data_IF_508326047530
#
_entry.id   IF_508326047530
#
_cell.length_a   1.000
_cell.length_b   1.000
_cell.length_c   1.000
_cell.angle_alpha   90.00
_cell.angle_beta   90.00
_cell.angle_gamma   90.00
#
_symmetry.space_group_name_H-M   'P 1'
#
loop_
_entity.id
_entity.type
_entity.pdbx_description
1 polymer ?
#
# COMPACT_ATOMS: atom_id res chain seq x y z
N UNK A 1 2.49 1.59 22.06
CA UNK A 1 3.21 2.13 21.04
C UNK A 1 2.23 2.49 19.88
N UNK A 2 2.04 3.52 19.35
CA UNK A 2 1.24 4.50 18.71
C UNK A 2 0.68 3.38 17.25
N UNK A 3 0.36 3.09 16.71
CA UNK A 3 -0.28 2.05 15.54
C UNK A 3 0.63 2.43 14.72
N UNK A 4 0.94 1.39 13.74
CA UNK A 4 1.51 1.77 12.36
C UNK A 4 0.51 2.53 11.13
N UNK A 5 0.51 3.24 10.31
CA UNK A 5 0.09 3.97 9.56
C UNK A 5 0.37 3.35 7.56
N UNK A 6 -0.57 2.81 7.05
CA UNK A 6 -0.24 2.36 5.48
C UNK A 6 0.09 3.08 4.33
N UNK A 7 0.58 3.94 3.73
CA UNK A 7 -0.13 4.34 2.81
C UNK A 7 -0.01 3.36 1.72
N UNK A 8 -1.35 3.74 0.82
CA UNK A 8 -1.21 2.63 -0.23
C UNK A 8 -0.86 3.12 -1.67
N UNK A 9 -0.14 2.96 -2.31
CA UNK A 9 0.52 3.07 -3.66
C UNK A 9 -0.50 2.27 -4.28
N UNK A 10 -0.99 1.30 -4.02
CA UNK A 10 -1.66 0.70 -4.97
C UNK A 10 -2.85 1.25 -5.42
N UNK A 11 -3.63 2.20 -5.13
CA UNK A 11 -4.33 2.68 -5.08
C UNK A 11 -3.91 4.35 -6.50
N UNK A 12 -2.76 4.00 -6.42
CA UNK A 12 -2.14 5.28 -7.09
C UNK A 12 -3.27 5.00 -9.02
N UNK A 13 -4.08 6.25 -9.58
CA UNK A 13 -4.67 6.25 -10.43
C UNK A 13 -3.49 5.71 -11.67
N UNK A 14 -2.41 6.15 -11.54
CA UNK A 14 -1.03 5.30 -12.70
C UNK A 14 -0.86 4.54 -12.26
N UNK A 15 -0.89 3.39 -11.15
CA UNK A 15 -1.19 2.15 -11.24
C UNK A 15 -2.43 1.34 -12.08
N UNK A 16 -3.85 2.02 -11.83
CA UNK A 16 -4.42 1.49 -12.73
C UNK A 16 -4.53 1.79 -14.14
N UNK A 17 -3.87 3.00 -14.61
CA UNK A 17 -3.30 3.45 -16.34
C UNK A 17 -2.44 2.12 -16.57
N UNK A 18 -1.62 1.90 -15.75
CA UNK A 18 -0.41 1.12 -15.97
C UNK A 18 0.22 0.11 -15.19
N UNK A 19 -0.58 -0.99 -15.15
CA UNK A 19 -1.03 -2.36 -13.96
C UNK A 19 0.10 -2.97 -13.83
N UNK A 20 0.81 -3.27 -12.67
CA UNK A 20 1.72 -4.04 -12.27
C UNK A 20 1.56 -5.58 -12.08
N UNK A 21 1.56 -5.99 -13.51
CA UNK A 21 1.03 -7.41 -13.75
C UNK A 21 -0.37 -8.20 -12.57
N UNK A 22 -0.97 -7.07 -11.84
CA UNK A 22 -2.21 -7.02 -11.59
C UNK A 22 -3.04 -5.88 -11.75
N UNK A 23 -4.27 -6.40 -12.48
CA UNK A 23 -5.39 -5.22 -12.75
C UNK A 23 -5.88 -5.50 -11.50
N UNK A 24 -5.88 -4.14 -11.27
CA UNK A 24 -7.02 -3.70 -9.97
C UNK A 24 -8.83 -3.59 -10.46
N UNK A 25 -9.26 -4.46 -10.01
CA UNK A 25 -10.66 -5.01 -10.38
C UNK A 25 -11.61 -3.53 -9.37
N UNK A 26 -12.63 -3.28 -9.27
CA UNK A 26 -13.63 -3.16 -8.12
C UNK A 26 -13.59 -4.22 -6.98
N UNK A 27 -13.47 -5.76 -7.29
CA UNK A 27 -13.53 -6.48 -6.35
C UNK A 27 -12.27 -6.51 -5.67
N UNK A 28 -11.23 -6.20 -6.70
CA UNK A 28 -9.86 -5.87 -5.65
C UNK A 28 -9.54 -5.27 -5.00
N UNK A 29 -10.26 -4.09 -5.57
CA UNK A 29 -10.43 -2.70 -4.73
C UNK A 29 -10.80 -3.02 -3.65
N UNK A 30 -12.03 -3.69 -3.04
CA UNK A 30 -12.71 -3.99 -1.88
C UNK A 30 -12.03 -4.63 -1.18
N UNK A 31 -11.53 -5.74 -1.71
CA UNK A 31 -10.77 -6.79 -0.94
C UNK A 31 -9.37 -6.53 -0.28
N UNK A 32 -8.57 -5.58 -0.82
CA UNK A 32 -7.65 -4.81 -0.22
C UNK A 32 -8.27 -4.32 1.07
N UNK A 33 -9.19 -3.27 1.16
CA UNK A 33 -9.65 -2.50 1.64
C UNK A 33 -10.17 -3.29 3.04
N UNK A 34 -11.13 -4.47 2.80
CA UNK A 34 -11.45 -5.60 3.65
C UNK A 34 -10.11 -6.12 4.21
N UNK A 35 -8.98 -6.32 3.65
CA UNK A 35 -8.07 -7.34 4.47
C UNK A 35 -7.22 -6.23 5.34
N UNK A 36 -6.95 -4.59 4.97
CA UNK A 36 -6.44 -4.03 5.97
C UNK A 36 -7.52 -3.47 7.59
N UNK A 37 -9.12 -3.59 7.17
CA UNK A 37 -9.95 -3.82 8.05
C UNK A 37 -9.63 -4.77 8.98
N UNK A 38 -9.90 -5.84 8.11
CA UNK A 38 -9.69 -7.35 9.57
C UNK A 38 -8.44 -7.77 10.16
N UNK A 39 -7.45 -6.88 9.50
CA UNK A 39 -5.77 -6.78 10.53
C UNK A 39 -5.66 -5.38 11.06
N UNK A 40 -6.82 -4.80 11.01
CA UNK A 40 -6.73 -3.33 11.86
C UNK A 40 -5.32 -2.49 11.43
N UNK A 41 -5.40 -2.43 9.87
CA UNK A 41 -4.02 -2.31 9.34
C UNK A 41 -4.68 -0.24 8.55
N UNK A 42 -4.11 0.15 9.99
CA UNK A 42 -4.83 1.78 9.26
C UNK A 42 -4.02 2.39 7.94
N UNK A 43 -4.78 3.04 7.20
CA UNK A 43 -4.63 3.40 5.77
C UNK A 43 -4.31 4.91 5.70
N UNK A 44 -3.54 5.55 5.03
CA UNK A 44 -3.63 6.63 4.69
C UNK A 44 -3.86 6.49 2.66
N UNK A 45 -4.47 7.17 2.18
CA UNK A 45 -4.74 7.45 0.91
C UNK A 45 -5.01 9.25 0.84
N UNK A 46 -4.01 9.57 -0.80
CA UNK A 46 -4.06 10.63 -1.37
C UNK A 46 -4.89 11.12 -1.60
N UNK A 47 -5.20 12.43 -1.39
CA UNK A 47 -6.42 13.48 -1.76
C UNK A 47 -6.55 12.77 -3.17
N UNK A 48 -5.63 12.91 -4.04
CA UNK A 48 -5.90 12.79 -5.63
C UNK A 48 -6.23 11.44 -6.15
N UNK A 49 -6.04 10.42 -4.99
CA UNK A 49 -6.69 8.88 -5.24
C UNK A 49 -7.51 8.68 -4.95
N UNK A 50 -8.09 9.55 -4.22
CA UNK A 50 -9.52 9.33 -3.87
C UNK A 50 -10.46 9.67 -4.81
N UNK A 51 -9.81 11.22 -5.03
CA UNK A 51 -10.76 11.58 -6.25
C UNK A 51 -10.69 10.99 -7.56
N UNK A 52 -9.38 10.82 -8.03
CA UNK A 52 -8.91 10.31 -9.68
C UNK A 52 -9.73 8.97 -9.83
N UNK A 53 -9.52 8.14 -8.73
CA UNK A 53 -9.41 6.38 -8.81
C UNK A 53 -10.95 6.60 -9.27
N UNK A 54 -11.33 5.52 -9.97
CA UNK A 54 -12.81 5.25 -10.93
C UNK A 54 -13.77 4.98 -9.78
N UNK A 55 -12.87 3.89 -9.10
CA UNK A 55 -13.43 2.91 -7.63
C UNK A 55 -13.45 3.70 -6.58
N UNK A 56 -13.10 4.52 -6.39
CA UNK A 56 -13.07 5.50 -5.10
C UNK A 56 -14.36 6.35 -5.55
N UNK A 57 -14.42 7.05 -6.31
CA UNK A 57 -15.55 7.64 -6.72
C UNK A 57 -16.85 7.22 -6.75
N UNK A 58 -16.86 5.37 -7.11
CA UNK A 58 -17.83 4.39 -7.45
C UNK A 58 -18.36 4.59 -6.10
N UNK A 59 -17.35 4.33 -4.54
CA UNK A 59 -17.57 3.84 -3.55
C UNK A 59 -17.82 4.90 -2.53
N UNK A 60 -17.33 6.39 -3.19
CA UNK A 60 -18.13 7.43 -2.33
C UNK A 60 -19.42 8.31 -3.10
N UNK A 61 -20.26 7.44 -4.08
CA UNK A 61 -21.23 7.94 -4.20
C UNK A 61 -22.18 6.55 -4.46
N UNK A 62 -21.80 5.90 -4.37
CA UNK A 62 -22.46 4.13 -3.74
C UNK A 62 -22.16 3.69 -2.74
N UNK A 63 -22.53 3.79 -1.54
CA UNK A 63 -21.47 3.79 -0.21
C UNK A 63 -21.68 1.70 0.14
N UNK A 64 -22.81 1.42 -0.66
CA UNK A 64 -23.23 -0.18 -0.18
C UNK A 64 -21.96 -0.66 -1.13
N UNK A 65 -21.64 -0.41 -2.28
CA UNK A 65 -20.49 -1.22 -2.83
C UNK A 65 -19.15 -1.38 -2.75
N UNK A 66 -19.07 -0.64 -1.76
CA UNK A 66 -17.49 -0.81 -0.93
C UNK A 66 -17.62 -0.36 0.20
N UNK A 67 -16.83 -0.62 1.06
CA UNK A 67 -16.75 -0.02 2.88
C UNK A 67 -15.73 1.23 2.91
N UNK A 68 -15.36 1.51 1.96
CA UNK A 68 -14.49 2.69 1.49
C UNK A 68 -14.74 3.94 2.56
N UNK A 69 -15.87 4.31 2.07
CA UNK A 69 -16.73 5.42 3.05
C UNK A 69 -16.82 5.35 4.27
N UNK A 70 -17.49 3.95 4.46
CA UNK A 70 -17.46 3.48 6.12
C UNK A 70 -16.11 3.52 6.99
N UNK A 71 -15.36 3.38 6.30
CA UNK A 71 -13.79 3.46 6.97
C UNK A 71 -13.22 4.67 6.90
N UNK A 72 -13.41 5.11 5.74
CA UNK A 72 -12.90 6.65 6.01
C UNK A 72 -13.95 7.37 7.28
N UNK A 73 -14.91 7.08 7.24
CA UNK A 73 -15.59 8.24 8.62
C UNK A 73 -15.88 7.59 9.48
N UNK A 74 -14.73 6.16 9.77
CA UNK A 74 -14.30 5.88 11.09
C UNK A 74 -13.44 5.97 11.65
N UNK A 75 -12.44 7.26 10.64
CA UNK A 75 -11.62 7.27 11.06
C UNK A 75 -10.38 6.41 10.77
N UNK A 76 -10.51 5.16 10.26
CA UNK A 76 -9.58 4.06 9.92
C UNK A 76 -8.63 4.17 8.80
N UNK A 77 -9.43 4.72 7.86
CA UNK A 77 -8.63 5.74 6.00
C UNK A 77 -8.60 7.24 6.71
N UNK A 78 -7.25 7.21 6.13
CA UNK A 78 -7.03 8.80 6.61
C UNK A 78 -6.57 9.41 5.33
N UNK A 79 -6.91 10.59 5.15
CA UNK A 79 -6.86 11.24 4.11
C UNK A 79 -5.93 12.31 4.22
N UNK A 80 -4.44 12.06 2.95
CA UNK A 80 -3.55 12.73 3.20
C UNK A 80 -3.73 13.54 1.98
N UNK A 81 -3.89 15.13 2.52
CA UNK A 81 -4.25 16.26 1.40
C UNK A 81 -3.61 17.22 1.94
N UNK A 82 -3.36 18.29 0.68
CA UNK A 82 -2.52 19.11 0.15
C UNK A 82 -3.49 20.38 0.56
N UNK A 83 -4.46 20.59 1.15
CA UNK A 83 -5.08 21.71 1.69
C UNK A 83 -6.10 21.12 3.22
N UNK A 84 -6.41 20.54 3.34
CA UNK A 84 -7.35 19.83 4.05
C UNK A 84 -9.02 19.71 3.60
N UNK A 85 -9.47 20.11 2.02
CA UNK A 85 -10.51 20.26 1.77
C UNK A 85 -10.51 19.15 0.40
N UNK A 86 -10.83 18.24 0.20
CA UNK A 86 -11.05 17.65 -1.26
C UNK A 86 -11.32 18.23 -2.53
N UNK A 87 -12.78 19.09 -1.82
CA UNK A 87 -12.95 20.10 -2.95
C UNK A 87 -12.34 21.52 -3.69
N UNK A 88 -11.49 21.91 -2.33
CA UNK A 88 -10.16 22.74 -3.03
C UNK A 88 -9.11 22.43 -3.81
N UNK A 89 -8.88 21.21 -3.10
CA UNK A 89 -7.61 20.04 -4.18
C UNK A 89 -8.12 19.90 -6.00
N UNK A 90 -9.60 19.54 -5.54
CA UNK A 90 -10.23 19.59 -7.26
C UNK A 90 -10.05 20.88 -7.59
N UNK A 91 -10.40 21.75 -7.12
CA UNK A 91 -10.69 22.87 -8.23
C UNK A 91 -8.99 23.69 -8.32
N UNK A 92 -7.80 23.72 -6.93
CA UNK A 92 -6.62 24.41 -7.36
C UNK A 92 -6.08 23.23 -7.95
N UNK A 93 -5.97 21.93 -8.18
CA UNK A 93 -5.30 21.52 -9.02
C UNK A 93 -5.83 21.21 -10.66
N UNK A 94 -6.69 21.33 -10.61
CA UNK A 94 -7.33 21.86 -12.47
C UNK A 94 -6.90 23.37 -12.59
N UNK A 95 -7.36 24.39 -11.89
CA UNK A 95 -6.48 25.00 -12.18
C UNK A 95 -5.20 25.40 -12.64
N UNK A 96 -4.31 24.13 -12.05
CA UNK A 96 -2.99 24.77 -11.68
C UNK A 96 -2.58 23.69 -13.05
N UNK A 97 -3.64 22.86 -14.30
CA UNK A 97 -3.24 22.24 -15.02
C UNK A 97 -2.81 20.65 -15.12
N UNK A 98 -3.48 20.33 -13.78
CA UNK A 98 -3.02 18.87 -14.21
C UNK A 98 -4.02 17.66 -14.16
N UNK A 99 -4.31 17.17 -15.56
CA UNK A 99 -5.14 16.57 -16.81
C UNK A 99 -6.37 15.71 -15.94
N UNK A 100 -5.48 15.20 -14.90
CA UNK A 100 -6.92 14.16 -14.29
C UNK A 100 -7.55 14.97 -13.20
N UNK A 101 -7.44 15.90 -13.15
CA UNK A 101 -8.74 16.92 -11.93
C UNK A 101 -8.93 17.65 -12.97
N UNK A 102 -8.75 18.12 -14.56
CA UNK A 102 -9.25 18.70 -15.64
C UNK A 102 -10.82 17.60 -16.05
N UNK A 103 -10.09 16.48 -16.43
CA UNK A 103 -10.84 15.46 -16.76
C UNK A 103 -12.21 15.47 -15.69
N UNK A 104 -11.50 14.96 -14.57
CA UNK A 104 -12.52 14.55 -13.47
C UNK A 104 -13.84 15.82 -13.29
N UNK A 105 -13.65 17.51 -13.70
CA UNK A 105 -14.44 18.38 -13.64
C UNK A 105 -15.51 18.56 -14.15
N UNK A 106 -14.75 18.15 -15.44
CA UNK A 106 -15.54 18.17 -17.35
C UNK A 106 -16.34 16.51 -17.40
N UNK A 107 -15.99 15.95 -16.28
CA UNK A 107 -16.80 14.47 -16.56
C UNK A 107 -18.26 14.74 -15.50
N UNK A 108 -19.18 13.14 -16.38
CA UNK A 108 -20.66 13.35 -15.93
C UNK A 108 -20.85 12.76 -14.38
N UNK A 109 -20.00 12.30 -13.79
CA UNK A 109 -19.87 12.19 -12.35
C UNK A 109 -19.50 13.37 -11.45
N UNK A 110 -19.13 14.50 -11.76
CA UNK A 110 -18.73 15.56 -11.15
C UNK A 110 -19.99 16.38 -10.41
N UNK A 111 -20.96 16.63 -10.64
CA UNK A 111 -22.08 16.88 -10.03
C UNK A 111 -22.48 16.40 -8.89
N UNK A 112 -22.74 15.32 -8.56
CA UNK A 112 -23.13 14.37 -7.71
C UNK A 112 -22.19 14.15 -7.08
N UNK A 113 -20.75 14.02 -7.58
CA UNK A 113 -19.45 13.87 -6.33
C UNK A 113 -19.06 15.00 -5.33
N UNK A 114 -19.09 16.35 -6.61
CA UNK A 114 -19.12 17.68 -5.65
C UNK A 114 -20.23 18.04 -4.51
N UNK A 115 -21.46 17.47 -5.23
CA UNK A 115 -22.64 17.30 -4.13
C UNK A 115 -22.19 16.52 -3.06
N UNK A 116 -22.37 15.58 -3.05
CA UNK A 116 -21.45 14.69 -1.79
C UNK A 116 -20.56 15.28 -0.82
N UNK A 117 -19.54 15.48 -1.30
CA UNK A 117 -18.62 15.90 -0.87
C UNK A 117 -18.01 17.02 -0.01
N UNK A 118 -19.36 17.82 -0.97
CA UNK A 118 -19.98 19.14 0.21
C UNK A 118 -20.40 19.21 1.55
N UNK A 119 -21.28 17.70 1.51
CA UNK A 119 -22.08 17.20 2.76
C UNK A 119 -21.04 16.47 3.46
N UNK A 120 -20.14 15.80 2.63
CA UNK A 120 -19.49 14.78 3.55
C UNK A 120 -18.46 15.21 4.37
N UNK A 121 -17.27 16.33 3.83
CA UNK A 121 -16.52 16.96 3.92
C UNK A 121 -16.42 17.87 5.71
N UNK A 122 -17.41 18.24 6.03
CA UNK A 122 -17.64 18.95 7.42
C UNK A 122 -17.71 18.03 8.54
N UNK A 123 -18.03 17.09 7.93
CA UNK A 123 -18.00 15.11 8.79
C UNK A 123 -16.57 15.25 8.91
N UNK A 124 -15.88 15.29 8.02
CA UNK A 124 -14.43 14.79 8.14
C UNK A 124 -13.74 15.50 8.84
N UNK A 125 -13.63 16.98 8.60
CA UNK A 125 -12.83 17.99 9.39
C UNK A 125 -13.07 17.89 11.07
N UNK A 126 -14.37 17.51 11.24
CA UNK A 126 -14.80 16.94 12.52
C UNK A 126 -14.35 16.06 13.18
N UNK A 127 -13.42 14.92 12.77
CA UNK A 127 -12.72 13.75 13.55
C UNK A 127 -11.40 13.55 12.76
N UNK A 128 -10.81 15.08 12.63
CA UNK A 128 -9.53 15.28 12.31
C UNK A 128 -9.15 13.84 11.38
N UNK A 129 -10.28 13.65 10.16
CA UNK A 129 -9.24 12.91 9.16
C UNK A 129 -8.88 13.07 8.52
N UNK A 130 -8.39 14.64 8.30
CA UNK A 130 -7.29 15.52 7.27
C UNK A 130 -5.90 15.06 8.26
N UNK A 131 -4.67 13.84 7.49
CA UNK A 131 -4.07 14.54 7.95
C UNK A 131 -3.19 15.01 6.97
N UNK A 132 -1.78 16.51 7.40
CA UNK A 132 -0.79 16.81 6.71
C UNK A 132 -0.23 16.36 5.11
N UNK A 133 -0.49 17.19 4.39
CA UNK A 133 1.05 16.36 2.74
C UNK A 133 2.35 16.61 4.01
N UNK A 134 3.16 15.89 3.24
CA UNK A 134 4.36 15.94 3.48
C UNK A 134 4.91 17.55 3.10
N UNK A 135 5.83 17.78 4.28
CA UNK A 135 6.49 19.15 3.87
C UNK A 135 7.46 18.95 3.03
N UNK A 136 8.12 18.04 2.48
CA UNK A 136 9.43 17.84 1.65
C UNK A 136 8.38 17.73 -0.07
N UNK A 137 9.04 18.39 -0.83
CA UNK A 137 9.17 18.48 -2.09
C UNK A 137 8.72 17.06 -2.88
N UNK A 138 7.49 16.12 -3.05
CA UNK A 138 7.63 15.43 -3.51
C UNK A 138 8.43 15.33 -4.85
N UNK A 139 8.11 15.84 -5.91
CA UNK A 139 8.26 15.74 -7.24
C UNK A 139 9.98 15.96 -7.32
N UNK A 140 10.52 16.39 -6.06
CA UNK A 140 12.52 16.38 -6.34
C UNK A 140 12.56 14.93 -5.33
N UNK A 141 12.08 14.88 -4.44
CA UNK A 141 12.09 12.93 -3.73
C UNK A 141 12.06 12.62 -5.12
N UNK A 142 11.13 11.99 -5.44
CA UNK A 142 10.02 11.48 -6.44
C UNK A 142 11.64 11.11 -7.47
N UNK A 143 12.32 12.37 -8.29
CA UNK A 143 13.48 12.63 -9.00
C UNK A 143 14.96 11.73 -8.54
N UNK A 144 15.00 11.86 -7.22
CA UNK A 144 15.93 11.11 -6.25
C UNK A 144 15.86 10.15 -6.11
N UNK A 145 14.68 9.09 -5.76
CA UNK A 145 14.41 7.85 -6.10
C UNK A 145 14.57 7.40 -7.08
N UNK A 146 14.17 7.67 -8.88
CA UNK A 146 14.06 7.12 -9.74
C UNK A 146 15.44 7.24 -10.28
N UNK A 147 16.08 8.35 -10.47
CA UNK A 147 17.51 8.02 -10.57
C UNK A 147 18.40 7.36 -9.84
N UNK A 148 17.82 6.54 -8.78
CA UNK A 148 19.42 5.87 -8.04
C UNK A 148 18.69 4.40 -8.91
N UNK A 149 17.69 3.97 -10.13
CA UNK A 149 17.60 2.88 -10.65
C UNK A 149 18.86 2.97 -12.48
N UNK A 150 19.02 4.10 -12.70
CA UNK A 150 19.65 4.46 -14.18
C UNK A 150 20.89 3.40 -13.94
N UNK A 151 21.76 3.44 -12.97
CA UNK A 151 23.05 2.45 -13.37
C UNK A 151 22.50 0.82 -13.28
N UNK A 152 21.18 0.49 -12.30
CA UNK A 152 21.14 -1.01 -12.79
C UNK A 152 20.51 -1.16 -14.44
N UNK A 153 21.19 -2.03 -14.60
CA UNK A 153 20.36 -2.89 -15.59
C UNK A 153 18.88 -3.47 -15.62
N UNK A 154 18.36 -3.40 -16.59
CA UNK A 154 16.90 -3.52 -17.21
C UNK A 154 16.11 -5.05 -16.15
N UNK A 155 17.09 -6.08 -16.22
CA UNK A 155 16.96 -7.61 -15.74
C UNK A 155 17.01 -7.45 -13.93
N UNK A 156 18.03 -6.61 -13.84
CA UNK A 156 18.19 -6.41 -11.86
C UNK A 156 16.60 -5.71 -11.79
N UNK A 157 16.38 -4.73 -12.49
CA UNK A 157 14.91 -4.09 -12.20
C UNK A 157 13.49 -5.41 -12.41
N UNK A 158 13.68 -6.71 -12.68
CA UNK A 158 12.70 -7.40 -13.24
C UNK A 158 12.10 -7.15 -14.38
N UNK A 159 12.46 -5.78 -15.32
CA UNK A 159 12.04 -5.94 -16.63
C UNK A 159 12.21 -6.83 -17.57
N UNK A 160 11.29 -7.42 -18.41
CA UNK A 160 11.55 -8.54 -19.38
C UNK A 160 11.33 -8.45 -21.00
N UNK A 161 10.18 -6.81 -20.97
CA UNK A 161 9.75 -5.86 -22.56
C UNK A 161 11.19 -5.31 -22.95
N UNK A 162 11.52 -4.85 -21.93
CA UNK A 162 12.26 -3.12 -21.94
C UNK A 162 13.86 -3.32 -22.12
N UNK A 163 14.48 -3.48 -22.57
CA UNK A 163 16.04 -3.43 -23.37
C UNK A 163 16.58 -2.29 -22.48
N UNK A 164 17.93 -2.77 -22.10
CA UNK A 164 19.09 -1.45 -21.72
C UNK A 164 19.23 -0.48 -22.27
N UNK A 165 19.00 -0.15 -23.96
CA UNK A 165 19.37 0.91 -24.86
C UNK A 165 17.60 1.62 -24.71
N UNK A 166 16.60 1.32 -24.41
CA UNK A 166 15.47 1.81 -24.57
C UNK A 166 15.65 2.04 -23.06
N UNK A 167 15.85 1.67 -22.08
CA UNK A 167 15.59 2.51 -20.93
C UNK A 167 16.89 3.52 -20.82
N UNK A 168 17.60 3.23 -21.22
CA UNK A 168 19.28 4.68 -21.64
C UNK A 168 18.66 5.73 -21.94
N UNK A 169 18.07 5.35 -23.08
CA UNK A 169 17.16 6.99 -24.35
C UNK A 169 15.89 7.51 -23.67
N UNK A 170 15.41 6.40 -22.92
CA UNK A 170 13.99 7.27 -21.91
C UNK A 170 14.60 7.86 -20.82
N UNK A 171 15.53 7.67 -19.94
CA UNK A 171 16.37 8.53 -18.90
C UNK A 171 17.35 9.92 -19.45
N UNK A 172 17.64 9.64 -20.59
CA UNK A 172 18.46 10.71 -21.07
C UNK A 172 17.35 11.84 -21.87
N UNK A 173 15.91 11.33 -22.41
CA UNK A 173 15.33 12.44 -23.08
C UNK A 173 14.59 12.72 -21.56
N UNK A 174 14.42 12.02 -20.26
CA UNK A 174 13.70 12.48 -19.30
C UNK A 174 14.42 13.85 -18.03
N UNK A 175 15.94 13.12 -18.42
CA UNK A 175 16.85 14.09 -17.60
C UNK A 175 16.86 15.30 -18.55
N UNK A 176 16.74 15.46 -20.00
CA UNK A 176 17.09 16.81 -20.46
C UNK A 176 15.78 17.25 -20.51
N UNK A 177 14.87 16.56 -20.15
CA UNK A 177 13.22 17.37 -19.60
C UNK A 177 12.97 18.18 -18.29
N UNK A 178 13.98 17.34 -17.72
CA UNK A 178 13.95 17.23 -16.22
C UNK A 178 14.95 18.05 -15.44
N UNK A 179 15.57 18.98 -16.28
CA UNK A 179 16.83 20.01 -16.02
C UNK A 179 16.57 20.76 -14.82
N UNK A 180 15.76 22.04 -15.83
CA UNK A 180 15.18 23.64 -15.16
C UNK A 180 14.45 23.58 -14.15
N UNK A 181 12.89 22.35 -14.32
CA UNK A 181 11.83 22.49 -13.68
C UNK A 181 11.53 21.24 -12.91
N UNK A 182 11.39 20.89 -11.39
CA UNK A 182 11.05 19.95 -10.59
C UNK A 182 9.69 19.47 -10.48
N UNK A 183 8.51 20.45 -10.92
CA UNK A 183 7.29 20.27 -11.10
C UNK A 183 7.19 18.99 -12.15
N UNK A 184 6.00 18.49 -11.95
CA UNK A 184 5.05 17.17 -12.03
C UNK A 184 6.48 16.34 -13.17
N UNK A 185 7.26 15.91 -12.05
CA UNK A 185 8.30 15.40 -13.19
C UNK A 185 7.70 13.67 -13.37
N UNK A 186 6.60 13.18 -12.48
CA UNK A 186 6.22 11.53 -12.85
C UNK A 186 5.59 12.20 -14.44
N UNK A 187 5.02 12.71 -14.43
CA UNK A 187 4.73 13.17 -15.94
C UNK A 187 5.09 13.33 -16.76
N UNK A 188 6.84 13.82 -16.46
CA UNK A 188 7.68 14.10 -17.53
C UNK A 188 8.65 13.01 -17.98
N UNK A 189 8.29 11.94 -17.31
CA UNK A 189 8.63 10.48 -17.21
C UNK A 189 7.63 9.15 -17.88
N UNK A 190 6.30 9.43 -17.64
CA UNK A 190 5.75 9.17 -19.11
C UNK A 190 5.72 9.48 -20.27
N UNK A 191 5.49 11.41 -20.66
CA UNK A 191 5.83 11.60 -21.81
C UNK A 191 7.29 11.33 -22.93
N UNK A 192 8.17 10.51 -21.35
CA UNK A 192 10.06 10.48 -22.30
C UNK A 192 9.51 9.00 -22.89
N UNK A 193 8.75 8.26 -21.64
CA UNK A 193 8.76 6.89 -22.60
C UNK A 193 7.73 6.75 -23.04
N UNK A 194 6.95 7.70 -23.53
CA UNK A 194 5.59 7.41 -24.54
C UNK A 194 6.35 7.66 -26.43
N UNK A 195 7.47 9.16 -25.87
CA UNK A 195 7.76 9.72 -26.64
C UNK A 195 9.02 8.62 -27.72
N UNK A 196 9.61 7.82 -26.77
CA UNK A 196 10.29 7.00 -26.86
C UNK A 196 10.18 5.58 -27.53
N UNK A 197 9.39 5.25 -27.10
CA UNK A 197 8.86 4.02 -27.18
C UNK A 197 7.10 3.38 -28.10
N UNK A 198 6.67 4.87 -28.11
CA UNK A 198 5.15 4.52 -28.54
C UNK A 198 5.12 4.20 -29.78
N UNK A 199 5.85 4.33 -30.96
CA UNK A 199 5.94 3.68 -32.53
C UNK A 199 6.47 2.34 -31.88
N UNK A 200 6.71 1.87 -30.97
CA UNK A 200 7.28 -0.01 -30.83
C UNK A 200 6.48 -0.73 -31.60
N UNK A 201 6.28 -2.05 -31.39
CA UNK A 201 5.26 -3.15 -31.62
C UNK A 201 4.80 -3.28 -30.55
N UNK A 202 5.96 -3.65 -29.43
CA UNK A 202 5.34 -4.05 -27.98
C UNK A 202 5.34 -2.77 -26.93
N UNK A 203 4.69 -1.58 -27.58
CA UNK A 203 4.95 -0.33 -26.97
C UNK A 203 4.23 -0.09 -25.58
N UNK A 204 2.92 -0.73 -25.68
CA UNK A 204 2.15 -0.80 -24.28
C UNK A 204 2.53 -2.00 -23.08
N UNK A 205 3.39 -2.68 -23.51
CA UNK A 205 4.20 -3.76 -22.35
C UNK A 205 5.46 -2.57 -21.81
N UNK A 206 6.31 -2.49 -22.71
CA UNK A 206 7.41 -1.73 -22.27
C UNK A 206 6.89 -0.40 -21.34
N UNK A 207 5.66 0.61 -21.68
CA UNK A 207 5.43 1.86 -20.74
C UNK A 207 5.08 1.20 -20.13
N UNK A 208 4.25 0.10 -19.87
CA UNK A 208 3.85 -0.32 -18.22
C UNK A 208 5.21 -0.91 -17.21
N UNK A 209 6.05 -1.12 -17.36
CA UNK A 209 7.07 -1.66 -17.25
C UNK A 209 7.99 -0.73 -16.72
N UNK A 210 7.89 0.43 -17.22
CA UNK A 210 8.92 2.22 -16.69
C UNK A 210 7.97 2.63 -16.07
N UNK A 211 6.48 2.84 -15.89
CA UNK A 211 5.68 3.25 -15.23
C UNK A 211 5.12 2.70 -14.08
N UNK A 212 5.91 1.11 -13.77
CA UNK A 212 5.93 0.81 -13.06
C UNK A 212 7.11 0.58 -11.85
N UNK A 213 7.83 0.69 -12.21
CA UNK A 213 9.50 1.28 -11.51
C UNK A 213 8.81 2.69 -11.27
N UNK A 214 8.41 3.99 -11.97
CA UNK A 214 7.94 5.07 -11.56
C UNK A 214 7.99 5.17 -10.49
N UNK A 215 6.00 4.38 -10.68
CA UNK A 215 4.97 4.19 -9.49
C UNK A 215 6.05 4.02 -7.97
N UNK A 216 6.33 2.93 -8.33
CA UNK A 216 7.60 2.25 -7.03
C UNK A 216 8.07 3.39 -6.68
N UNK A 217 8.82 4.02 -7.46
CA UNK A 217 9.66 5.04 -7.07
C UNK A 217 8.66 6.48 -6.28
N UNK A 218 7.80 6.78 -6.92
CA UNK A 218 6.74 7.44 -6.38
C UNK A 218 6.61 7.33 -5.18
N UNK A 219 6.11 5.88 -4.75
CA UNK A 219 5.61 5.56 -3.22
C UNK A 219 6.70 5.58 -2.28
N UNK A 220 7.62 4.58 -2.40
CA UNK A 220 9.16 4.83 -1.57
C UNK A 220 9.16 6.30 -1.46
N UNK A 221 9.27 7.12 -1.90
CA UNK A 221 9.26 8.64 -1.34
C UNK A 221 8.20 8.95 -0.90
N UNK A 222 7.12 8.72 -0.80
CA UNK A 222 5.96 9.27 0.45
C UNK A 222 6.21 8.63 1.40
N UNK A 223 6.86 7.05 1.04
CA UNK A 223 7.16 6.51 2.97
C UNK A 223 8.32 6.90 3.36
N UNK A 224 9.39 7.54 2.66
CA UNK A 224 10.69 7.92 3.24
C UNK A 224 9.96 9.38 4.12
N UNK A 225 9.04 10.52 3.04
CA UNK A 225 8.63 11.67 3.97
C UNK A 225 8.21 11.79 4.84
N UNK A 226 6.97 11.10 4.37
CA UNK A 226 6.27 10.55 5.83
C UNK A 226 6.66 9.78 6.89
N UNK A 227 7.69 9.15 6.80
CA UNK A 227 8.50 8.00 7.84
C UNK A 227 9.35 9.26 8.72
N UNK A 228 9.70 10.34 8.36
CA UNK A 228 10.30 11.88 8.49
C UNK A 228 9.67 12.61 9.28
N UNK A 229 8.30 12.96 8.83
CA UNK A 229 7.59 14.23 9.11
C UNK A 229 6.81 13.15 10.37
N UNK A 230 6.68 12.05 10.26
CA UNK A 230 5.69 11.17 11.77
C UNK A 230 7.01 10.63 12.03
N UNK A 231 7.51 10.84 12.99
CA UNK A 231 8.94 10.03 13.62
C UNK A 231 8.24 9.09 14.49
N UNK A 232 7.16 9.58 15.33
CA UNK A 232 6.75 8.80 16.59
C UNK A 232 5.72 7.88 16.01
N UNK A 233 5.20 7.73 14.50
CA UNK A 233 4.60 6.49 13.99
C UNK A 233 5.29 5.90 13.11
N UNK A 234 5.06 4.60 12.99
CA UNK A 234 5.50 4.25 12.13
C UNK A 234 4.53 3.87 10.71
N UNK A 235 5.20 4.54 9.36
CA UNK A 235 5.10 3.84 8.19
C UNK A 235 5.22 2.93 7.72
N UNK A 236 4.13 2.40 6.78
CA UNK A 236 4.28 1.04 6.03
C UNK A 236 4.04 1.51 4.72
N UNK A 237 4.57 1.20 3.50
CA UNK A 237 4.19 1.79 2.01
C UNK A 237 3.92 0.49 1.10
N UNK A 238 2.52 0.13 1.20
CA UNK A 238 2.42 -0.40 0.00
C UNK A 238 2.23 -0.38 -1.23
N UNK A 239 3.17 -1.23 -2.07
CA UNK A 239 3.75 -0.61 -3.12
C UNK A 239 4.32 -1.93 -4.62
N UNK A 240 4.58 -2.16 -5.39
CA UNK A 240 5.38 -3.04 -6.42
C UNK A 240 6.84 -3.34 -5.99
N UNK A 241 7.41 -4.61 -5.37
CA UNK A 241 8.88 -4.56 -5.02
C UNK A 241 9.70 -5.06 -5.96
N UNK A 242 10.76 -4.52 -6.54
CA UNK A 242 11.53 -4.75 -7.34
C UNK A 242 13.01 -4.49 -6.75
N UNK A 243 14.23 -4.85 -7.17
CA UNK A 243 15.75 -4.96 -7.04
C UNK A 243 15.66 -3.35 -7.11
N UNK A 244 15.47 -2.48 -7.38
CA UNK A 244 15.53 -1.08 -7.43
C UNK A 244 15.27 -0.28 -5.93
N UNK A 245 14.86 -0.92 -5.37
CA UNK A 245 14.81 -0.47 -3.77
C UNK A 245 14.95 -1.23 -2.47
N UNK A 246 15.39 -2.66 -3.23
CA UNK A 246 16.21 -3.80 -2.36
C UNK A 246 16.12 -3.07 -1.28
N UNK A 247 17.74 -2.06 -1.48
CA UNK A 247 18.68 -1.52 0.02
C UNK A 247 18.01 -0.50 0.99
N UNK A 248 16.69 0.05 0.39
CA UNK A 248 15.85 0.64 1.44
C UNK A 248 15.28 -0.29 2.35
N UNK A 249 14.98 -1.47 1.62
CA UNK A 249 14.43 -2.75 2.96
C UNK A 249 15.46 -3.34 3.19
N UNK A 250 15.60 -2.94 4.44
CA UNK A 250 17.05 -4.05 5.18
C UNK A 250 16.98 -5.32 5.09
N UNK A 251 16.59 -6.33 4.32
CA UNK A 251 16.66 -7.99 4.59
C UNK A 251 17.63 -7.88 4.77
N UNK A 252 17.77 -8.89 5.64
CA UNK A 252 18.71 -9.62 6.83
C UNK A 252 18.32 -10.98 5.47
N UNK A 253 19.52 -11.95 5.30
CA UNK A 253 19.23 -13.16 4.74
C UNK A 253 18.70 -14.47 5.27
N UNK A 254 18.01 -15.37 5.00
CA UNK A 254 16.84 -15.78 6.06
C UNK A 254 18.10 -17.01 6.19
N UNK A 255 17.82 -17.96 7.64
CA UNK A 255 18.34 -19.07 7.62
C UNK A 255 17.76 -19.95 7.77
N UNK A 256 17.91 -21.41 7.58
CA UNK A 256 17.02 -22.31 7.64
C UNK A 256 16.63 -22.60 9.40
N UNK A 257 16.82 -22.40 10.14
CA UNK A 257 16.38 -22.14 11.77
C UNK A 257 15.34 -21.77 11.83
N UNK A 258 15.08 -20.55 10.72
CA UNK A 258 13.89 -19.63 10.84
C UNK A 258 12.17 -19.77 10.13
N UNK A 259 12.26 -21.28 10.36
CA UNK A 259 10.98 -21.77 10.07
C UNK A 259 9.90 -21.70 11.44
N UNK A 260 9.01 -21.56 11.36
CA UNK A 260 8.27 -21.38 12.72
C UNK A 260 6.33 -21.48 12.03
N UNK A 261 5.55 -22.15 13.24
CA UNK A 261 4.39 -22.18 12.49
C UNK A 261 3.54 -20.74 13.19
N UNK A 262 3.20 -20.67 12.01
CA UNK A 262 2.06 -19.41 12.54
C UNK A 262 0.41 -19.56 12.13
N UNK A 263 0.24 -19.04 13.25
CA UNK A 263 -0.81 -19.70 13.47
C UNK A 263 -2.18 -18.67 12.69
N UNK A 264 -3.23 -19.26 12.18
CA UNK A 264 -3.84 -18.85 11.25
C UNK A 264 -5.21 -18.41 11.46
N UNK A 265 -5.61 -16.90 11.17
CA UNK A 265 -7.18 -16.77 11.89
C UNK A 265 -8.34 -17.01 10.35
N UNK A 266 -9.17 -18.03 10.88
CA UNK A 266 -10.81 -17.90 10.09
C UNK A 266 -11.24 -16.88 10.00
N UNK A 267 -11.72 -16.44 8.27
CA UNK A 267 -12.31 -15.43 8.12
C UNK A 267 -13.70 -15.85 7.44
N UNK A 268 -14.92 -15.32 7.99
CA UNK A 268 -16.22 -15.69 6.61
C UNK A 268 -16.02 -15.95 5.55
N UNK A 269 -16.61 -16.49 5.19
CA UNK A 269 -16.79 -16.68 3.82
C UNK A 269 -17.50 -15.85 2.72
N UNK A 270 -18.20 -15.25 3.56
CA UNK A 270 -19.10 -14.06 2.87
C UNK A 270 -19.29 -12.91 4.03
N UNK A 271 -18.09 -12.08 3.20
CA UNK A 271 -18.35 -10.68 3.77
C UNK A 271 -19.16 -9.66 3.36
N UNK A 272 -20.34 -8.97 3.63
CA UNK A 272 -21.42 -7.94 3.42
C UNK A 272 -20.77 -6.74 3.29
N UNK A 273 -20.52 -6.15 2.02
CA UNK A 273 -19.94 -5.18 1.58
C UNK A 273 -21.03 -3.91 1.22
N UNK A 274 -22.49 -4.49 1.30
CA UNK A 274 -23.28 -3.91 1.25
C UNK A 274 -24.54 -3.04 2.57
N UNK A 275 -23.24 -3.44 4.26
CA UNK A 275 -23.70 -3.05 5.47
C UNK A 275 -22.48 -2.04 5.96
N UNK A 276 -22.08 -0.92 5.36
CA UNK A 276 -21.16 -0.14 6.06
C UNK A 276 -21.37 0.24 7.49
N UNK A 277 -22.59 -0.42 8.54
CA UNK A 277 -22.08 -0.15 9.35
C UNK A 277 -21.11 -1.20 10.38
N UNK A 278 -21.27 -2.46 9.63
CA UNK A 278 -20.39 -3.12 9.96
C UNK A 278 -18.53 -2.91 10.23
N UNK A 279 -18.88 -2.43 8.85
CA UNK A 279 -17.18 -1.89 8.68
C UNK A 279 -16.51 -1.06 9.45
N UNK A 280 -17.94 0.30 10.03
CA UNK A 280 -17.25 0.39 11.11
C UNK A 280 -17.42 0.51 12.25
N UNK A 281 -18.17 -0.35 12.72
CA UNK A 281 -18.02 -1.14 14.18
C UNK A 281 -16.82 -2.14 14.10
N UNK A 282 -16.53 -2.45 13.05
CA UNK A 282 -15.16 -3.47 13.22
C UNK A 282 -14.12 -2.93 13.43
N UNK A 283 -13.75 -1.29 13.05
CA UNK A 283 -12.56 -0.56 13.02
C UNK A 283 -13.07 0.40 14.10
N UNK A 284 -14.11 0.51 15.11
CA UNK A 284 -14.47 1.53 16.02
C UNK A 284 -13.77 0.73 17.15
N UNK A 285 -12.78 1.64 17.87
CA UNK A 285 -12.11 1.00 19.11
C UNK A 285 -12.58 1.01 20.29
N UNK A 286 -13.86 1.37 20.29
CA UNK A 286 -14.92 0.98 21.73
C UNK A 286 -16.07 -0.30 21.60
N UNK A 287 -15.60 -0.75 19.98
CA UNK A 287 -16.38 -2.06 20.04
C UNK A 287 -15.73 -3.50 20.74
N UNK A 288 -16.22 -4.16 20.87
CA UNK A 288 -16.09 -5.77 21.17
C UNK A 288 -15.15 -6.25 20.22
N UNK A 289 -15.40 -5.92 19.25
CA UNK A 289 -14.55 -7.15 18.04
C UNK A 289 -13.89 -6.13 17.40
N UNK A 290 -13.44 -5.08 17.94
CA UNK A 290 -12.22 -3.97 17.69
C UNK A 290 -11.34 -4.68 19.10
N UNK A 291 -11.89 -4.85 19.81
CA UNK A 291 -11.50 -5.40 21.22
C UNK A 291 -10.97 -6.50 21.27
N UNK A 292 -11.25 -7.62 20.75
CA UNK A 292 -10.85 -8.71 20.17
C UNK A 292 -9.72 -8.86 19.39
N UNK A 293 -9.43 -7.82 18.18
CA UNK A 293 -8.45 -7.75 16.93
C UNK A 293 -7.79 -7.13 17.42
N UNK A 294 -7.39 -6.09 18.31
CA UNK A 294 -6.22 -5.53 19.45
C UNK A 294 -6.10 -6.54 19.69
N UNK A 295 -6.36 -7.20 20.64
CA UNK A 295 -5.74 -8.56 21.35
C UNK A 295 -5.08 -9.47 20.37
N UNK A 296 -5.74 -9.80 19.42
CA UNK A 296 -4.96 -10.69 18.20
C UNK A 296 -4.08 -9.61 17.74
N UNK A 297 -3.54 -8.27 17.85
CA UNK A 297 -2.79 -7.91 17.09
C UNK A 297 -1.48 -7.94 18.06
N UNK A 298 -1.91 -7.77 19.57
CA UNK A 298 -1.15 -7.12 20.91
C UNK A 298 0.05 -9.02 20.69
N UNK A 299 -0.80 -9.86 20.67
CA UNK A 299 0.04 -11.50 20.64
C UNK A 299 1.09 -11.80 19.69
N UNK A 300 0.18 -11.18 18.16
CA UNK A 300 0.88 -11.66 17.29
C UNK A 300 2.64 -10.60 17.33
N UNK A 301 2.48 -9.35 17.90
CA UNK A 301 3.21 -8.45 18.07
C UNK A 301 4.24 -9.66 19.25
N UNK A 302 4.26 -9.73 19.97
CA UNK A 302 4.49 -10.70 20.96
C UNK A 302 5.54 -11.98 20.46
N UNK A 303 4.78 -12.97 19.88
CA UNK A 303 5.23 -13.85 19.13
C UNK A 303 6.20 -13.49 18.50
N UNK A 304 6.45 -12.63 16.95
CA UNK A 304 7.12 -12.28 16.51
C UNK A 304 8.33 -11.35 17.30
N UNK A 305 8.25 -10.88 18.41
CA UNK A 305 8.92 -10.41 19.44
C UNK A 305 10.19 -11.77 20.04
N UNK A 306 9.20 -12.77 20.07
CA UNK A 306 9.87 -13.98 20.90
C UNK A 306 9.99 -13.81 22.57
N UNK A 307 8.50 -13.02 22.40
CA UNK A 307 7.70 -12.96 23.87
C UNK A 307 6.54 -13.73 24.30
N UNK A 308 6.08 -14.10 23.40
CA UNK A 308 4.82 -15.07 23.31
C UNK A 308 4.71 -16.40 22.33
N UNK A 309 4.10 -17.31 22.80
CA UNK A 309 4.33 -18.65 22.23
C UNK A 309 3.20 -19.01 21.31
N UNK A 310 3.50 -20.12 20.44
CA UNK A 310 1.91 -20.22 19.04
C UNK A 310 0.96 -20.53 19.89
N UNK A 311 0.62 -20.86 21.25
CA UNK A 311 -0.19 -21.39 21.98
C UNK A 311 -1.44 -20.30 22.12
N UNK A 312 -0.11 -19.00 22.40
CA UNK A 312 -1.17 -17.79 23.30
C UNK A 312 -1.85 -17.25 22.19
N UNK A 313 -1.26 -17.47 20.67
CA UNK A 313 -1.78 -17.02 19.48
C UNK A 313 -3.09 -17.56 18.42
N UNK A 314 -2.59 -19.04 19.03
CA UNK A 314 -3.77 -19.86 18.59
C UNK A 314 -5.09 -19.49 19.21
N UNK A 315 -4.72 -19.02 20.72
CA UNK A 315 -5.95 -19.01 21.63
C UNK A 315 -6.91 -17.70 21.26
N UNK A 316 -6.28 -16.27 20.89
CA UNK A 316 -6.96 -15.36 20.25
C UNK A 316 -7.46 -15.30 19.08
N UNK A 317 -6.33 -15.99 18.00
CA UNK A 317 -7.15 -16.20 16.64
C UNK A 317 -8.34 -16.89 16.60
N UNK A 318 -8.40 -18.01 17.37
CA UNK A 318 -9.89 -18.75 17.45
C UNK A 318 -10.68 -17.47 18.08
N UNK A 319 -10.38 -16.51 19.28
CA UNK A 319 -11.60 -15.54 19.84
C UNK A 319 -11.64 -14.67 18.87
N UNK A 320 -11.21 -14.46 18.19
CA UNK A 320 -11.00 -13.44 16.91
C UNK A 320 -12.20 -14.06 15.74
N UNK A 321 -11.55 -14.83 15.50
CA UNK A 321 -12.83 -15.56 14.41
C UNK A 321 -13.63 -15.73 14.97
N UNK A 322 -13.90 -16.22 16.16
CA UNK A 322 -15.67 -16.62 16.61
C UNK A 322 -15.97 -14.61 16.61
N UNK A 323 -15.68 -13.46 17.02
CA UNK A 323 -16.12 -12.43 16.95
C UNK A 323 -16.10 -12.20 15.62
N UNK A 324 -15.79 -12.37 14.52
CA UNK A 324 -16.04 -11.65 13.35
C UNK A 324 -17.07 -12.57 12.57
N UNK A 325 -17.14 -14.04 12.68
CA UNK A 325 -18.55 -14.80 12.81
C UNK A 325 -19.30 -14.08 12.57
N UNK A 326 -19.24 -14.03 14.40
CA UNK A 326 -20.77 -13.27 14.97
C UNK A 326 -21.40 -11.66 14.73
N UNK A 327 -20.17 -11.04 14.46
CA UNK A 327 -19.58 -9.91 13.89
C UNK A 327 -20.76 -10.01 12.26
N UNK A 328 -20.27 -10.48 11.79
CA UNK A 328 -20.37 -10.46 10.16
C UNK A 328 -21.81 -11.73 9.91
N UNK A 329 -23.11 -12.03 10.74
CA UNK A 329 -23.93 -12.48 10.87
C UNK A 329 -24.33 -13.69 10.07
N UNK A 330 -22.30 -14.64 10.50
CA UNK A 330 -22.43 -15.72 9.59
C UNK A 330 -22.59 -16.64 10.57
N UNK A 331 -23.31 -17.82 10.35
CA UNK A 331 -23.92 -19.23 10.60
C UNK A 331 -22.13 -19.90 11.38
N UNK A 332 -21.76 -20.57 12.29
CA UNK A 332 -20.70 -21.23 12.49
C UNK A 332 -20.41 -22.38 11.40
N UNK A 333 -21.56 -22.50 11.10
CA UNK A 333 -22.10 -23.96 10.39
C UNK A 333 -21.64 -23.47 8.38
N UNK A 334 -21.65 -22.36 7.72
CA UNK A 334 -21.12 -22.05 6.72
C UNK A 334 -19.57 -21.96 6.50
N UNK A 335 -19.05 -22.90 6.33
CA UNK A 335 -17.72 -23.24 6.56
C UNK A 335 -16.68 -22.25 6.25
N UNK A 336 -16.04 -21.32 7.32
CA UNK A 336 -15.52 -20.45 7.14
C UNK A 336 -14.18 -20.87 6.33
N UNK A 337 -13.50 -19.56 5.42
CA UNK A 337 -12.18 -19.94 4.70
C UNK A 337 -11.37 -20.39 5.86
N UNK A 338 -11.22 -22.00 5.66
CA UNK A 338 -10.04 -22.55 6.66
C UNK A 338 -8.72 -21.98 5.72
N UNK A 339 -7.87 -21.04 6.69
CA UNK A 339 -6.55 -20.54 6.60
C UNK A 339 -6.59 -19.17 5.77
N UNK A 340 -7.14 -17.92 6.35
CA UNK A 340 -6.28 -17.18 5.64
C UNK A 340 -5.00 -16.83 6.83
N UNK A 341 -3.91 -17.28 6.62
CA UNK A 341 -2.58 -16.66 7.04
C UNK A 341 -1.90 -15.37 6.69
N UNK A 342 -2.49 -14.45 7.77
CA UNK A 342 -2.40 -12.88 7.77
C UNK A 342 -0.95 -12.73 8.33
N UNK A 343 -0.22 -11.90 7.78
CA UNK A 343 0.90 -11.46 8.41
C UNK A 343 0.21 -10.34 8.80
N UNK A 344 0.20 -9.92 9.80
CA UNK A 344 0.14 -8.47 10.48
C UNK A 344 1.85 -7.69 10.21
N UNK A 345 1.97 -6.76 9.72
CA UNK A 345 3.29 -5.86 9.95
C UNK A 345 3.78 -5.64 10.88
N UNK A 346 4.64 -6.28 11.63
CA UNK A 346 5.59 -6.42 12.97
C UNK A 346 7.07 -6.65 12.87
N UNK A 347 7.35 -5.08 12.63
CA UNK A 347 9.48 -4.73 12.88
C UNK A 347 8.85 -4.24 14.56
N UNK A 348 9.37 -5.17 15.26
CA UNK A 348 9.17 -4.71 16.77
C UNK A 348 10.80 -3.26 16.51
N UNK A 349 10.94 -2.43 17.21
CA UNK A 349 11.50 -1.50 17.57
C UNK A 349 12.26 -2.13 18.92
N UNK A 350 13.10 -3.52 18.46
CA UNK A 350 14.02 -3.91 19.84
C UNK A 350 15.14 -3.35 19.97
N UNK A 351 15.09 -2.50 20.76
CA UNK A 351 16.67 -1.89 21.42
C UNK A 351 17.31 -2.73 22.33
N UNK A 352 18.16 -4.01 21.94
CA UNK A 352 18.66 -4.64 22.86
C UNK A 352 20.42 -4.83 22.36
N UNK A 353 20.84 -3.62 23.37
CA UNK A 353 22.52 -4.39 22.85
C UNK A 353 23.22 -5.14 21.88
N UNK A 354 23.64 -4.27 20.69
CA UNK A 354 24.72 -5.35 20.21
C UNK A 354 23.75 -6.71 19.47
N UNK A 355 22.55 -6.67 19.34
CA UNK A 355 21.65 -7.61 18.20
C UNK A 355 21.51 -7.03 16.96
N UNK A 356 21.23 -7.67 15.50
CA UNK A 356 21.40 -7.31 14.43
C UNK A 356 19.66 -7.33 14.29
N UNK A 357 19.51 -6.20 13.67
CA UNK A 357 18.37 -5.51 13.11
C UNK A 357 17.19 -6.29 12.23
N UNK A 358 15.83 -6.74 12.55
CA UNK A 358 15.47 -8.15 11.98
C UNK A 358 14.51 -7.73 11.12
N UNK A 359 14.73 -7.81 10.06
CA UNK A 359 13.98 -7.68 8.41
C UNK A 359 14.11 -9.28 7.87
N UNK A 360 13.13 -9.59 7.55
CA UNK A 360 13.48 -10.78 6.48
C UNK A 360 11.92 -10.77 5.08
N UNK A 361 11.95 -12.13 4.80
CA UNK A 361 10.99 -11.87 3.52
C UNK A 361 9.72 -12.81 3.85
N UNK A 362 8.09 -12.49 3.55
CA UNK A 362 7.02 -13.05 3.92
C UNK A 362 6.03 -13.33 3.47
N UNK A 363 5.81 -14.26 2.71
CA UNK A 363 4.46 -14.64 1.66
C UNK A 363 3.54 -15.15 2.55
N UNK A 364 2.44 -14.43 2.17
CA UNK A 364 0.93 -14.57 3.12
C UNK A 364 0.45 -13.88 1.97
N UNK A 365 -0.72 -14.83 1.18
CA UNK A 365 -1.81 -15.52 1.14
C UNK A 365 -2.24 -15.98 -0.14
N UNK A 366 -2.27 -17.28 -0.42
CA UNK A 366 -3.06 -17.90 -1.26
C UNK A 366 -4.53 -17.65 -0.79
N UNK A 367 -5.52 -16.77 -1.12
CA UNK A 367 -6.48 -16.94 -1.00
C UNK A 367 -7.49 -15.83 -2.37
N UNK A 368 -8.93 -16.12 -2.12
CA UNK A 368 -9.28 -15.83 -3.80
C UNK A 368 -10.03 -14.03 -3.07
N UNK A 369 -9.38 -13.32 -2.04
CA UNK A 369 -9.09 -12.47 -2.32
C UNK A 369 -7.82 -11.01 -2.62
N UNK A 370 -6.94 -11.71 -3.46
CA UNK A 370 -6.84 -11.20 -4.12
C UNK A 370 -5.06 -11.84 -4.56
N UNK A 371 -4.21 -11.21 -5.43
CA UNK A 371 -3.34 -12.09 -6.07
C UNK A 371 -2.03 -11.84 -4.76
N UNK A 372 -1.03 -12.57 -4.55
CA UNK A 372 -0.21 -12.59 -3.73
C UNK A 372 0.21 -11.10 -3.20
N UNK A 373 0.26 -10.34 -1.61
CA UNK A 373 0.95 -9.53 -1.17
C UNK A 373 2.22 -9.85 -0.61
N UNK A 374 3.40 -10.00 -1.19
CA UNK A 374 4.75 -10.24 -0.23
C UNK A 374 5.22 -9.25 0.69
N UNK A 375 4.69 -9.41 2.18
CA UNK A 375 5.28 -8.64 2.91
C UNK A 375 6.43 -9.23 3.02
N UNK A 376 7.05 -8.94 3.93
CA UNK A 376 8.64 -8.97 3.95
C UNK A 376 9.12 -8.77 5.27
N UNK A 377 9.27 -10.45 6.05
CA UNK A 377 9.90 -10.68 7.18
C UNK A 377 11.04 -11.90 7.41
N UNK A 378 11.50 -11.64 8.29
CA UNK A 378 12.26 -12.88 8.48
C UNK A 378 11.86 -14.62 8.58
N UNK A 379 11.28 -14.58 9.20
CA UNK A 379 10.35 -15.99 9.64
C UNK A 379 9.81 -16.62 8.60
N UNK A 380 9.91 -18.06 8.78
CA UNK A 380 8.67 -18.93 6.99
C UNK A 380 7.68 -19.68 8.04
N UNK A 381 6.72 -19.01 7.61
CA UNK A 381 5.78 -20.24 7.85
C UNK A 381 6.11 -21.62 7.53
N UNK A 382 6.48 -22.91 8.67
CA UNK A 382 6.69 -23.86 8.32
C UNK A 382 5.38 -24.98 7.53
N UNK A 383 3.94 -24.25 7.71
CA UNK A 383 3.12 -25.08 7.25
C UNK A 383 2.50 -24.92 5.78
N UNK A 384 2.69 -23.38 5.41
CA UNK A 384 3.15 -23.27 4.04
C UNK A 384 3.85 -23.94 2.83
N UNK A 385 5.32 -23.60 3.45
CA UNK A 385 6.39 -24.35 2.71
C UNK A 385 6.34 -25.92 2.66
N UNK A 386 6.01 -26.47 3.18
CA UNK A 386 5.68 -27.95 3.39
C UNK A 386 4.59 -28.82 2.10
N UNK A 387 3.41 -27.76 1.79
CA UNK A 387 2.64 -28.18 1.05
C UNK A 387 3.17 -27.90 -0.81
N UNK A 388 3.55 -26.81 -0.50
CA UNK A 388 4.63 -26.48 -2.05
C UNK A 388 5.55 -27.95 -2.50
N UNK A 389 5.00 -28.52 -3.67
CA UNK A 389 6.13 -29.41 -3.75
C UNK A 389 7.61 -29.47 -4.28
N UNK A 390 8.84 -30.56 -3.57
CA UNK A 390 9.90 -29.94 -3.58
C UNK A 390 10.78 -29.88 -4.67
N UNK A 391 10.00 -29.89 -5.96
CA UNK A 391 10.33 -29.32 -7.67
C UNK A 391 10.46 -28.11 -7.87
N UNK A 392 9.22 -27.37 -7.01
CA UNK A 392 9.68 -25.39 -7.63
C UNK A 392 10.93 -24.78 -6.61
N UNK A 393 11.76 -24.82 -6.85
CA UNK A 393 12.42 -22.93 -6.48
C UNK A 393 11.45 -22.13 -7.17
N UNK A 394 10.69 -21.48 -6.59
CA UNK A 394 10.19 -20.49 -6.66
C UNK A 394 11.51 -19.39 -6.59
N UNK A 395 11.45 -19.09 -7.90
CA UNK A 395 12.61 -17.93 -8.19
C UNK A 395 11.80 -16.54 -8.42
N UNK A 396 12.05 -16.12 -7.27
CA UNK A 396 10.96 -14.57 -7.16
C UNK A 396 11.93 -14.01 -7.70
N UNK A 397 13.21 -13.54 -8.15
CA UNK A 397 14.15 -12.47 -8.77
C UNK A 397 13.54 -11.66 -9.99
N UNK A 398 13.03 -12.88 -10.96
CA UNK A 398 12.04 -12.20 -11.88
C UNK A 398 10.91 -11.52 -11.79
N UNK A 399 10.00 -12.04 -10.58
CA UNK A 399 8.53 -11.86 -10.66
C UNK A 399 8.37 -10.19 -10.09
N UNK A 400 7.65 -9.61 -10.22
CA UNK A 400 7.31 -8.18 -9.50
C UNK A 400 5.88 -9.02 -8.32
N UNK A 401 5.93 -8.54 -7.53
CA UNK A 401 5.39 -9.30 -6.19
C UNK A 401 4.84 -7.66 -5.76
N UNK A 402 3.77 -8.00 -5.06
CA UNK A 402 2.69 -6.56 -4.63
C UNK A 402 3.79 -6.87 -3.18
N UNK A 403 4.17 -5.42 -2.64
CA UNK A 403 4.69 -5.54 -1.65
C UNK A 403 4.27 -4.68 -0.35
N UNK A 404 4.61 -4.78 0.88
CA UNK A 404 4.11 -3.97 1.78
C UNK A 404 5.61 -4.03 3.22
N UNK A 405 6.02 -2.45 2.97
CA UNK A 405 7.29 -2.39 3.76
C UNK A 405 7.27 -0.91 4.60
N UNK A 406 8.19 -1.12 5.49
CA UNK A 406 8.73 0.49 6.30
C UNK A 406 9.87 0.26 5.96
N UNK A 407 10.28 1.40 5.71
CA UNK A 407 11.97 2.45 5.78
C UNK A 407 11.92 2.70 7.01
N UNK A 408 13.57 2.28 7.47
CA UNK A 408 13.68 2.66 9.04
C UNK A 408 13.70 4.30 9.17
N UNK A 409 13.41 4.46 10.70
CA UNK A 409 13.11 6.19 10.31
C UNK A 409 14.78 6.32 10.35
N UNK A 410 15.83 5.94 10.68
CA UNK A 410 17.28 6.45 10.75
C UNK A 410 17.45 6.63 8.84
N UNK A 411 17.57 5.91 8.44
CA UNK A 411 17.49 5.47 6.84
C UNK A 411 16.22 6.68 5.99
N UNK A 412 15.13 6.59 7.15
CA UNK A 412 14.16 7.72 6.18
C UNK A 412 14.43 9.25 6.47
N UNK A 413 15.39 9.69 7.57
CA UNK A 413 15.83 11.08 7.54
C UNK A 413 16.88 11.48 6.74
N UNK A 414 17.92 10.39 6.34
CA UNK A 414 18.89 10.30 5.82
C UNK A 414 18.20 10.98 4.31
N UNK A 415 17.16 10.26 3.85
CA UNK A 415 17.19 10.60 2.74
C UNK A 415 16.34 11.57 2.45
N UNK A 416 15.18 11.91 3.47
CA UNK A 416 15.09 12.94 3.54
C UNK A 416 15.33 14.86 3.32
N UNK A 417 16.56 14.60 3.80
CA UNK A 417 17.71 15.87 3.96
C UNK A 417 18.04 16.07 2.70
N UNK A 418 18.01 15.28 1.70
CA UNK A 418 17.94 15.55 0.56
C UNK A 418 16.90 16.17 -0.44
N UNK A 419 16.30 15.99 0.25
CA UNK A 419 14.35 16.40 -0.84
C UNK A 419 14.38 18.02 0.29
N UNK A 420 14.31 18.64 -0.73
CA UNK A 420 13.78 20.35 0.06
C UNK A 420 12.43 20.17 0.29
N UNK A 421 12.13 21.31 1.32
CA UNK A 421 10.77 21.30 2.23
C UNK A 421 10.28 22.10 0.76
N UNK A 422 8.81 22.48 1.37
CA UNK A 422 8.05 23.26 0.05
C UNK A 422 8.31 24.73 1.00
N UNK A 423 8.40 25.87 0.33
CA UNK A 423 8.97 26.94 0.81
C UNK A 423 7.30 27.78 1.09
#
# INVERSE_FOLDING_TARGET
>A
MQQALTYLGTLDDVVQRYPWNIEMGQQQFNQMLIRKALLGEKIIINDGYLLNHPFARHALLYPTSSPLKALVEANFVQIMSRSGSLLDVAQKMSAQGVESFQRLQKSAEWPALRTMLKQWEPGLQRIDNFIPWPKKHISHGFDNMLCRSRQLYVENLGMTAVTDDDFQRVFDLYTLKNKSDKEATRTRWEQACIKVLGDDSNAKEKINELMGLASEAYHYNFAVCLSAQFSQRKILVETRYSHAFADLIQLGQPTQSELINIPSIQIPQKLSFDRPQLWKTLVDPFSDVAGVQKEYQDAMEQFFAGQANAKLVEEVSLKYSKALSVHFENDEQDGGIKKVALSIGFLGLGLVAGGPVTAGLLWLAENSLLPTVTRVFKLRDKGFFKKQTPNQSLDLSHQNTLSSVSISLPLAEKLAKDIPDFT
#
